data_IF_869102399046
#
_entry.id   IF_869102399046
#
_cell.length_a   1.000
_cell.length_b   1.000
_cell.length_c   1.000
_cell.angle_alpha   90.00
_cell.angle_beta   90.00
_cell.angle_gamma   90.00
#
_symmetry.space_group_name_H-M   'P 1'
#
loop_
_entity.id
_entity.type
_entity.pdbx_description
1 polymer ?
#
# COMPACT_ATOMS: atom_id res chain seq x y z
N UNK A 1 18.61 -16.62 11.59
CA UNK A 1 17.15 -16.71 11.81
C UNK A 1 16.82 -16.23 10.52
N UNK A 2 16.27 -16.48 9.78
CA UNK A 2 15.01 -15.94 8.51
C UNK A 2 13.87 -15.28 8.81
N UNK A 3 14.09 -13.98 8.86
CA UNK A 3 12.59 -12.85 8.97
C UNK A 3 11.97 -13.53 7.97
N UNK A 4 11.09 -14.11 8.67
CA UNK A 4 9.60 -14.28 8.19
C UNK A 4 9.08 -12.84 7.47
N UNK A 5 9.16 -12.79 6.14
CA UNK A 5 8.19 -11.90 5.19
C UNK A 5 6.69 -12.53 5.85
N UNK A 6 6.38 -11.42 7.29
CA UNK A 6 4.80 -11.75 7.00
C UNK A 6 4.11 -10.65 6.02
N UNK A 7 4.44 -10.92 4.86
CA UNK A 7 3.20 -10.23 4.26
C UNK A 7 2.17 -11.66 3.69
N UNK A 8 0.92 -10.60 4.17
CA UNK A 8 -0.12 -11.62 4.17
C UNK A 8 -0.48 -12.12 2.73
N UNK A 9 -0.35 -13.32 2.67
CA UNK A 9 -0.36 -13.98 1.37
C UNK A 9 -1.72 -13.86 0.70
N UNK A 10 -1.96 -13.01 0.07
CA UNK A 10 -3.59 -12.76 -0.62
C UNK A 10 -3.33 -13.26 -2.30
N UNK A 11 -4.27 -13.95 -2.33
CA UNK A 11 -4.44 -14.48 -3.67
C UNK A 11 -4.26 -13.54 -5.14
N UNK A 12 -3.66 -13.42 -6.55
CA UNK A 12 -4.23 -12.85 -7.40
C UNK A 12 -5.39 -12.11 -7.81
N UNK A 13 -6.18 -13.31 -7.70
CA UNK A 13 -8.11 -12.91 -7.46
C UNK A 13 -8.50 -11.64 -6.63
N UNK A 14 -7.89 -12.16 -5.52
CA UNK A 14 -8.33 -11.54 -3.94
C UNK A 14 -7.90 -9.98 -4.38
N UNK A 15 -6.31 -9.57 -4.99
CA UNK A 15 -5.79 -8.37 -5.10
C UNK A 15 -6.46 -7.47 -6.22
N UNK A 16 -6.98 -8.16 -7.17
CA UNK A 16 -7.52 -7.75 -8.14
C UNK A 16 -8.52 -6.93 -7.57
N UNK A 17 -9.54 -8.04 -7.17
CA UNK A 17 -11.36 -7.06 -6.38
C UNK A 17 -10.25 -6.06 -5.43
N UNK A 18 -9.91 -6.51 -4.59
CA UNK A 18 -9.06 -5.17 -3.57
C UNK A 18 -9.04 -4.06 -4.52
N UNK A 19 -8.26 -4.19 -5.26
CA UNK A 19 -7.79 -2.88 -6.08
C UNK A 19 -9.34 -2.34 -6.65
N UNK A 20 -9.67 -3.15 -7.32
CA UNK A 20 -11.46 -2.90 -7.81
C UNK A 20 -12.14 -2.04 -6.81
N UNK A 21 -12.20 -2.62 -5.63
CA UNK A 21 -13.11 -1.73 -4.61
C UNK A 21 -12.32 -0.44 -3.82
N UNK A 22 -11.48 -0.61 -3.92
CA UNK A 22 -10.37 0.90 -3.49
C UNK A 22 -10.73 2.01 -4.39
N UNK A 23 -10.49 1.56 -5.81
CA UNK A 23 -10.24 2.51 -6.97
C UNK A 23 -12.04 3.55 -6.98
N UNK A 24 -13.06 2.45 -6.17
CA UNK A 24 -14.63 3.04 -5.95
C UNK A 24 -14.07 3.74 -4.70
N UNK A 25 -13.32 4.16 -4.15
CA UNK A 25 -13.53 4.51 -2.78
C UNK A 25 -13.69 3.91 -1.70
N UNK A 26 -13.79 2.63 -1.47
CA UNK A 26 -14.15 2.21 -0.72
C UNK A 26 -13.33 1.25 0.68
N UNK A 27 -13.53 2.20 1.51
CA UNK A 27 -12.12 2.72 2.35
C UNK A 27 -11.74 1.18 3.46
N UNK A 28 -12.31 0.46 3.50
CA UNK A 28 -11.74 -1.07 4.04
C UNK A 28 -11.19 -1.32 2.82
N UNK A 29 -11.20 -1.79 1.78
CA UNK A 29 -9.97 -1.57 0.38
C UNK A 29 -8.94 -0.88 0.34
N UNK A 30 -8.92 0.34 1.04
CA UNK A 30 -7.39 1.51 0.87
C UNK A 30 -7.33 1.03 2.17
N UNK A 31 -7.75 0.42 3.19
CA UNK A 31 -6.53 0.70 4.03
C UNK A 31 -5.90 -1.15 4.10
N UNK A 32 -6.65 -1.86 3.80
CA UNK A 32 -6.47 -3.24 3.36
C UNK A 32 -5.32 -3.55 2.49
N UNK A 33 -5.04 -2.04 1.24
CA UNK A 33 -3.81 -2.24 0.70
C UNK A 33 -2.66 -1.79 1.36
N UNK A 34 -3.16 -0.57 2.00
CA UNK A 34 -2.33 0.01 3.02
C UNK A 34 -0.99 -1.21 3.80
N UNK A 35 -2.01 -1.60 4.80
CA UNK A 35 -1.25 -2.91 5.73
C UNK A 35 -1.09 -3.93 4.55
N UNK A 36 -1.09 -4.18 3.60
CA UNK A 36 -0.59 -5.20 2.62
C UNK A 36 1.47 -4.82 2.11
N UNK A 37 0.98 -2.99 1.88
CA UNK A 37 2.37 -2.70 1.33
C UNK A 37 3.17 -1.86 2.47
N UNK A 38 2.37 -2.03 3.68
CA UNK A 38 3.20 -1.42 4.98
C UNK A 38 4.68 -1.76 5.32
N UNK A 39 5.02 -2.93 4.81
CA UNK A 39 6.80 -3.33 4.69
C UNK A 39 7.69 -2.27 3.91
N UNK A 40 6.63 -2.35 2.66
CA UNK A 40 7.22 -1.84 1.99
C UNK A 40 7.47 0.04 2.20
N UNK A 41 6.54 0.76 2.28
CA UNK A 41 6.38 2.04 2.77
C UNK A 41 7.08 2.46 3.83
N UNK A 42 7.81 1.65 5.13
CA UNK A 42 8.59 1.55 6.02
C UNK A 42 9.99 1.38 5.44
N UNK A 43 10.27 0.57 4.22
CA UNK A 43 11.84 0.36 3.63
C UNK A 43 11.72 1.45 2.57
N UNK A 44 10.60 2.24 2.16
CA UNK A 44 11.00 3.28 0.73
C UNK A 44 10.86 4.33 1.90
N UNK A 45 10.43 5.09 2.85
CA UNK A 45 10.50 6.05 3.81
C UNK A 45 12.49 5.87 4.14
N UNK A 46 12.93 5.42 4.55
CA UNK A 46 14.33 5.42 4.71
C UNK A 46 15.10 6.06 3.89
N UNK A 47 15.22 5.78 2.09
CA UNK A 47 15.60 6.49 1.37
C UNK A 47 14.86 7.86 0.78
N UNK A 48 13.71 8.81 1.82
CA UNK A 48 13.03 9.76 1.00
C UNK A 48 13.75 10.98 2.31
N UNK A 49 15.01 12.11 2.33
CA UNK A 49 15.41 12.84 3.03
C UNK A 49 13.96 14.15 3.44
N UNK A 50 13.53 13.23 4.49
CA UNK A 50 12.42 13.89 5.13
C UNK A 50 12.13 13.06 6.92
N UNK A 51 11.52 13.44 7.87
CA UNK A 51 10.86 12.30 8.59
C UNK A 51 10.10 11.29 8.36
N UNK A 52 10.37 10.08 8.99
CA UNK A 52 9.98 8.94 8.59
C UNK A 52 8.86 8.88 8.76
N UNK A 53 7.64 9.60 9.37
CA UNK A 53 6.35 9.42 9.41
C UNK A 53 5.57 10.38 8.31
N UNK A 54 6.27 11.66 8.23
CA UNK A 54 6.15 12.37 6.85
C UNK A 54 6.16 11.56 5.70
N UNK A 55 7.17 10.88 6.14
CA UNK A 55 7.62 10.10 4.56
C UNK A 55 6.79 8.87 4.08
N UNK A 56 6.39 8.20 5.24
CA UNK A 56 5.15 7.25 5.22
C UNK A 56 4.19 7.73 4.65
N UNK A 57 3.24 8.77 5.12
CA UNK A 57 2.24 9.82 5.24
C UNK A 57 1.90 9.58 3.33
N UNK A 58 3.21 10.21 2.85
CA UNK A 58 3.76 10.74 1.19
C UNK A 58 3.40 9.99 0.91
N UNK A 59 3.93 8.81 0.81
CA UNK A 59 4.18 7.16 0.12
C UNK A 59 2.60 6.47 0.03
N UNK A 60 1.80 6.67 1.39
CA UNK A 60 0.74 6.48 1.32
C UNK A 60 -0.44 7.21 0.76
N UNK A 61 -0.93 8.29 0.29
CA UNK A 61 -1.24 9.06 -0.15
C UNK A 61 -0.86 8.90 -2.12
N UNK A 62 0.26 9.12 -2.48
CA UNK A 62 0.74 8.84 -3.76
C UNK A 62 0.42 7.62 -3.83
N UNK A 63 0.79 6.05 -3.40
CA UNK A 63 0.00 5.18 -3.76
C UNK A 63 -1.35 4.78 -4.13
N UNK A 64 -2.29 5.57 -2.91
CA UNK A 64 -3.62 5.44 -3.11
C UNK A 64 -4.20 6.38 -4.38
N UNK A 65 -3.50 7.77 -4.59
CA UNK A 65 -3.65 8.36 -5.63
C UNK A 65 -3.21 7.74 -6.95
N UNK A 66 -2.29 6.86 -7.24
CA UNK A 66 -1.40 6.00 -8.52
C UNK A 66 -3.03 4.65 -8.41
N UNK A 67 -3.45 3.95 -7.88
CA UNK A 67 -4.57 3.19 -7.57
C UNK A 67 -5.41 3.57 -8.45
N UNK A 68 -5.79 5.11 -7.91
CA UNK A 68 -7.01 5.71 -8.55
C UNK A 68 -7.08 6.08 -10.17
N UNK A 69 -6.15 6.78 -10.18
CA UNK A 69 -5.41 7.20 -11.78
C UNK A 69 -5.54 5.93 -12.58
N UNK A 70 -5.01 4.40 -12.32
CA UNK A 70 -4.72 3.62 -13.07
C UNK A 70 -5.88 3.18 -14.07
N UNK A 71 -6.88 4.03 -14.37
CA UNK A 71 -8.44 3.76 -15.10
C UNK A 71 -8.20 4.36 -16.73
N UNK A 72 -6.95 5.03 -17.08
CA UNK A 72 -7.14 5.41 -18.46
C UNK A 72 -6.43 4.11 -19.85
#
# INVERSE_FOLDING_TARGET
MEEKNDTQTITDSEFLDLLRSARQDDPESMLELIELFKGDFLRLSKFIHMPQEDAISQIIVEFLEFIKRSED
#
